data_IF_041372827121
#
_entry.id   IF_041372827121
#
_cell.length_a   1.000
_cell.length_b   1.000
_cell.length_c   1.000
_cell.angle_alpha   90.00
_cell.angle_beta   90.00
_cell.angle_gamma   90.00
#
_symmetry.space_group_name_H-M   'P 1'
#
loop_
_entity.id
_entity.type
_entity.pdbx_description
1 polymer ?
#
# COMPACT_ATOMS: atom_id res chain seq x y z
N UNK A 1 4.04 -10.37 1.77
CA UNK A 1 4.33 -9.01 2.28
C UNK A 1 3.66 -7.98 0.67
N UNK A 2 2.83 -7.29 1.13
CA UNK A 2 2.26 -6.71 0.30
C UNK A 2 3.13 -4.99 0.63
N UNK A 3 3.82 -4.26 -0.23
CA UNK A 3 4.34 -3.05 -0.39
C UNK A 3 3.48 -1.87 -0.68
N UNK A 4 3.24 -1.10 -0.01
CA UNK A 4 2.49 0.21 -0.58
C UNK A 4 4.13 1.29 -0.68
N UNK A 5 3.79 2.14 -1.78
CA UNK A 5 5.03 3.14 -2.36
C UNK A 5 4.40 4.64 -1.90
N UNK A 6 5.14 5.17 -0.86
CA UNK A 6 4.76 6.52 0.00
C UNK A 6 5.87 7.44 -0.73
N UNK A 7 6.48 7.33 -1.77
CA UNK A 7 7.92 8.61 -2.58
C UNK A 7 9.11 7.99 -1.28
N UNK A 8 9.92 8.79 -1.94
CA UNK A 8 11.37 8.69 -1.24
C UNK A 8 11.89 10.13 -1.07
N UNK A 9 12.34 10.98 0.11
CA UNK A 9 12.63 12.15 0.10
C UNK A 9 13.70 12.41 -0.60
N UNK A 10 14.70 13.60 -1.14
CA UNK A 10 15.57 13.81 -1.62
C UNK A 10 17.02 13.71 -1.15
N UNK A 11 16.41 13.75 0.13
CA UNK A 11 17.71 13.33 1.33
C UNK A 11 17.79 12.16 1.78
N UNK A 12 18.58 11.87 2.53
CA UNK A 12 18.78 10.27 3.53
C UNK A 12 18.54 10.84 4.94
N UNK A 13 18.98 12.11 5.20
CA UNK A 13 18.60 13.07 6.72
C UNK A 13 17.09 13.04 6.89
N UNK A 14 16.53 13.28 5.77
CA UNK A 14 15.05 13.77 5.55
C UNK A 14 14.02 12.07 5.80
N UNK A 15 14.65 11.29 5.21
CA UNK A 15 13.68 9.57 5.80
C UNK A 15 13.22 9.84 7.14
N UNK A 16 13.55 10.18 8.00
CA UNK A 16 12.64 10.06 9.36
C UNK A 16 11.45 10.99 9.36
N UNK A 17 11.70 12.35 8.81
CA UNK A 17 10.75 12.91 8.84
C UNK A 17 8.95 12.90 7.84
N UNK A 18 10.06 12.32 6.63
CA UNK A 18 9.51 12.37 5.48
C UNK A 18 7.98 10.71 5.60
N UNK A 19 8.31 9.73 6.74
CA UNK A 19 7.52 8.66 7.15
C UNK A 19 6.60 8.95 8.18
N UNK A 20 7.20 9.87 9.09
CA UNK A 20 6.27 10.40 9.83
C UNK A 20 5.15 11.56 10.23
N UNK A 21 5.69 11.98 8.90
CA UNK A 21 4.54 13.34 8.16
C UNK A 21 3.54 13.03 7.54
N UNK A 22 2.25 13.53 7.41
CA UNK A 22 1.19 12.67 6.86
C UNK A 22 1.34 13.24 5.64
N UNK A 23 0.20 12.83 4.80
CA UNK A 23 -0.04 12.81 3.44
C UNK A 23 -0.66 14.26 2.74
N UNK A 24 0.08 14.84 1.73
CA UNK A 24 -0.67 15.96 1.34
C UNK A 24 -1.90 15.73 1.13
N UNK A 25 -3.00 16.75 0.69
CA UNK A 25 -4.56 16.33 0.13
C UNK A 25 -4.58 15.67 -1.15
N UNK A 26 -2.97 16.41 -2.36
CA UNK A 26 -3.39 15.32 -3.36
C UNK A 26 -2.36 14.47 -3.27
N UNK A 27 -1.93 13.81 -2.56
CA UNK A 27 -0.88 12.70 -2.20
C UNK A 27 -2.02 11.52 -1.74
N UNK A 28 -2.44 12.20 -0.78
CA UNK A 28 -3.68 11.08 -0.22
C UNK A 28 -4.68 10.11 -0.90
N UNK A 29 -5.55 10.77 -1.95
CA UNK A 29 -6.28 10.09 -2.80
C UNK A 29 -5.36 8.83 -3.64
N UNK A 30 -4.38 8.80 -4.17
CA UNK A 30 -3.38 8.20 -4.10
C UNK A 30 -2.93 6.94 -3.54
N UNK A 31 -2.75 7.47 -2.44
CA UNK A 31 -2.77 6.66 -1.17
C UNK A 31 -3.91 5.55 -0.94
N UNK A 32 -4.83 6.22 -1.04
CA UNK A 32 -6.24 5.43 -0.61
C UNK A 32 -6.12 4.53 -1.74
N UNK A 33 -6.45 4.90 -3.28
CA UNK A 33 -6.55 3.93 -4.08
C UNK A 33 -5.54 2.92 -4.54
N UNK A 34 -4.12 2.73 -3.89
CA UNK A 34 -3.55 1.88 -3.91
C UNK A 34 -3.39 0.49 -2.82
N UNK A 35 -4.14 1.77 -1.63
CA UNK A 35 -4.82 0.68 -0.91
C UNK A 35 -5.82 -0.11 -0.88
N UNK A 36 -6.91 0.33 -1.86
CA UNK A 36 -7.83 -0.06 -1.99
C UNK A 36 -7.72 -1.57 -2.96
N UNK A 37 -6.94 -1.01 -4.31
CA UNK A 37 -6.20 -2.24 -5.27
C UNK A 37 -5.76 -3.22 -4.34
N UNK A 38 -4.84 -2.66 -3.40
CA UNK A 38 -4.10 -3.61 -2.82
C UNK A 38 -5.07 -4.65 -2.34
N UNK A 39 -6.14 -3.90 -1.10
CA UNK A 39 -6.97 -4.96 -0.15
C UNK A 39 -7.78 -6.05 -1.30
N UNK A 40 -8.19 -5.31 -2.72
CA UNK A 40 -9.09 -6.32 -3.40
C UNK A 40 -8.28 -7.40 -4.12
N UNK A 41 -7.00 -7.15 -4.43
CA UNK A 41 -6.26 -8.64 -4.75
C UNK A 41 -5.73 -9.54 -4.08
N UNK A 42 -5.61 -8.82 -2.54
CA UNK A 42 -5.43 -9.88 -1.66
C UNK A 42 -6.33 -10.69 -1.43
N UNK A 43 -8.03 -10.09 -1.42
CA UNK A 43 -8.76 -11.03 -1.56
C UNK A 43 -9.27 -11.83 -2.31
N UNK A 44 -9.20 -11.35 -3.53
CA UNK A 44 -9.20 -12.45 -4.67
C UNK A 44 -7.96 -13.99 -4.50
N UNK A 45 -6.47 -13.16 -4.12
CA UNK A 45 -5.70 -14.08 -3.89
C UNK A 45 -6.16 -15.39 -2.94
N UNK A 46 -6.63 -14.57 -1.71
CA UNK A 46 -6.96 -15.53 -0.78
C UNK A 46 -8.31 -16.24 -1.19
N UNK A 47 -9.54 -15.84 -1.97
CA UNK A 47 -10.76 -16.70 -2.06
C UNK A 47 -10.37 -17.96 -2.98
N UNK A 48 -9.43 -17.36 -3.82
CA UNK A 48 -8.86 -18.26 -5.10
C UNK A 48 -7.78 -19.50 -4.16
N UNK A 49 -7.00 -19.37 -3.03
CA UNK A 49 -6.47 -20.57 -2.06
C UNK A 49 -7.52 -20.86 -1.70
N UNK A 50 -8.47 -20.21 -1.31
CA UNK A 50 -9.60 -21.22 -0.64
C UNK A 50 -10.72 -22.04 -1.47
N UNK A 51 -10.54 -22.03 -2.46
CA UNK A 51 -10.95 -22.92 -3.68
C UNK A 51 -9.91 -23.78 -3.81
N UNK A 52 -9.18 -23.59 -4.14
CA UNK A 52 -7.78 -24.84 -4.23
C UNK A 52 -7.70 -25.86 -3.38
N UNK A 53 -8.13 -25.32 -1.52
CA UNK A 53 -7.64 -26.45 -0.31
C UNK A 53 -8.90 -27.18 -0.68
N UNK A 54 -9.77 -26.62 -0.84
CA UNK A 54 -11.03 -27.72 -0.84
C UNK A 54 -11.09 -28.87 -1.59
N UNK A 55 -10.31 -28.92 -2.89
CA UNK A 55 -10.37 -30.03 -3.55
C UNK A 55 -8.97 -31.05 -3.43
#
# INVERSE_FOLDING_TARGET
RVKIGIGRPPHRDQVTDHVLTGFTPEELPLIEAACQEAADRVLDLVAARAVEGRR
#
